data_IF_658106518115
#
_entry.id   IF_658106518115
#
_cell.length_a   1.000
_cell.length_b   1.000
_cell.length_c   1.000
_cell.angle_alpha   90.00
_cell.angle_beta   90.00
_cell.angle_gamma   90.00
#
_symmetry.space_group_name_H-M   'P 1'
#
loop_
_entity.id
_entity.type
_entity.pdbx_description
1 polymer ?
#
# COMPACT_ATOMS: atom_id res chain seq x y z
N UNK A 1 -0.97 17.11 14.87
CA UNK A 1 -1.83 15.74 13.97
C UNK A 1 -3.30 16.44 14.02
N UNK A 2 -3.75 16.66 13.03
CA UNK A 2 -5.44 16.95 12.37
C UNK A 2 -6.00 15.73 12.36
N UNK A 3 -6.81 15.05 13.26
CA UNK A 3 -7.80 14.23 12.80
C UNK A 3 -9.13 14.43 11.88
N UNK A 4 -9.26 14.49 11.31
CA UNK A 4 -10.72 14.75 10.88
C UNK A 4 -11.64 13.46 10.59
N UNK A 5 -12.80 13.50 11.73
CA UNK A 5 -13.67 11.97 11.98
C UNK A 5 -14.78 12.25 11.19
N UNK A 6 -14.63 12.35 9.41
CA UNK A 6 -15.74 12.15 8.94
C UNK A 6 -15.82 10.71 7.83
N UNK A 7 -16.42 9.34 8.14
CA UNK A 7 -16.71 8.30 7.47
C UNK A 7 -15.29 7.82 6.13
N UNK A 8 -14.94 6.78 6.49
CA UNK A 8 -14.47 6.01 5.34
C UNK A 8 -13.06 5.76 5.15
N UNK A 9 -12.45 7.15 5.35
CA UNK A 9 -10.60 7.73 4.85
C UNK A 9 -10.21 8.23 5.61
N UNK A 10 -9.09 8.00 5.88
CA UNK A 10 -8.26 9.07 6.65
C UNK A 10 -6.90 8.95 6.20
N UNK A 11 -6.63 10.25 5.82
CA UNK A 11 -5.35 10.93 5.57
C UNK A 11 -4.45 10.86 6.45
N UNK A 12 -3.11 11.28 6.58
CA UNK A 12 -2.10 11.35 7.23
C UNK A 12 -0.87 12.17 6.32
N UNK A 13 -0.95 13.87 7.18
CA UNK A 13 -0.04 14.15 6.56
C UNK A 13 1.09 14.74 7.30
N UNK A 14 2.08 15.03 6.55
CA UNK A 14 3.58 15.95 7.45
C UNK A 14 3.28 17.50 6.39
N UNK A 15 3.38 18.46 7.93
CA UNK A 15 3.11 19.99 7.72
C UNK A 15 4.03 20.52 6.88
N UNK A 16 4.85 19.89 6.84
CA UNK A 16 6.16 21.08 5.98
C UNK A 16 6.03 20.66 4.05
N UNK A 17 5.04 19.99 3.52
CA UNK A 17 4.59 19.83 2.56
C UNK A 17 3.47 20.50 2.10
N UNK A 18 3.63 21.64 0.73
CA UNK A 18 2.48 21.74 0.00
C UNK A 18 1.89 20.90 -0.62
N UNK A 19 0.26 20.60 -0.14
CA UNK A 19 -0.75 19.37 -0.80
C UNK A 19 -0.61 19.21 -1.72
N UNK A 20 0.18 18.09 -2.30
CA UNK A 20 -0.37 17.72 -3.64
C UNK A 20 -0.64 15.82 -3.24
N UNK A 21 -2.08 15.84 -3.61
CA UNK A 21 -2.91 14.60 -2.92
C UNK A 21 -2.18 13.47 -3.41
N UNK A 22 -1.57 13.57 -5.03
CA UNK A 22 -0.23 12.13 -4.39
C UNK A 22 1.07 11.71 -4.06
N UNK A 23 1.23 13.05 -2.94
CA UNK A 23 2.41 12.84 -1.97
C UNK A 23 1.90 12.12 -1.08
N UNK A 24 0.71 11.80 -0.63
CA UNK A 24 0.02 11.75 0.92
C UNK A 24 -0.48 9.82 0.71
N UNK A 25 0.15 9.01 1.66
CA UNK A 25 -0.05 7.54 2.23
C UNK A 25 -1.60 8.49 2.67
N UNK A 26 -2.86 7.25 1.93
CA UNK A 26 -4.42 7.21 2.08
C UNK A 26 -4.69 6.00 2.35
N UNK A 27 -5.12 6.15 3.60
CA UNK A 27 -6.16 4.48 4.06
C UNK A 27 -7.33 4.45 4.20
N UNK A 28 -7.74 3.72 3.61
CA UNK A 28 -9.26 3.35 3.51
C UNK A 28 -9.60 2.13 4.05
N UNK A 29 -10.55 2.13 5.21
CA UNK A 29 -11.17 0.89 5.81
C UNK A 29 -12.66 0.91 5.53
N UNK A 30 -13.20 -0.92 5.32
CA UNK A 30 -14.67 -0.50 5.38
C UNK A 30 -14.60 -2.16 5.92
N UNK A 31 -16.04 -2.25 6.42
CA UNK A 31 -16.67 -3.43 6.93
C UNK A 31 -17.82 -4.03 5.74
N UNK A 32 -18.01 -4.72 5.55
CA UNK A 32 -18.79 -5.44 4.88
C UNK A 32 -20.21 -6.36 5.32
N UNK A 33 -21.15 -5.15 5.66
CA UNK A 33 -22.46 -5.52 6.90
C UNK A 33 -23.25 -7.10 6.46
N UNK A 34 -23.15 -7.56 5.62
CA UNK A 34 -23.27 -9.15 5.53
C UNK A 34 -22.52 -10.25 5.70
N UNK A 35 -21.05 -9.99 5.47
CA UNK A 35 -20.33 -11.30 6.00
C UNK A 35 -19.40 -10.31 7.34
N UNK A 36 -19.17 -9.43 7.81
CA UNK A 36 -18.38 -9.01 8.62
C UNK A 36 -17.05 -9.02 7.78
N UNK A 37 -17.26 -9.23 6.60
CA UNK A 37 -15.69 -9.34 6.25
C UNK A 37 -14.94 -7.49 6.19
N UNK A 38 -13.48 -7.27 7.10
CA UNK A 38 -12.79 -6.34 7.41
C UNK A 38 -12.19 -6.33 5.99
N UNK A 39 -11.94 -4.97 5.46
CA UNK A 39 -10.55 -4.53 4.90
C UNK A 39 -10.05 -3.14 4.87
N UNK A 40 -9.07 -3.36 4.92
CA UNK A 40 -7.73 -2.15 5.18
C UNK A 40 -7.16 -1.64 3.68
N UNK A 41 -7.17 -0.84 2.83
CA UNK A 41 -6.07 -0.39 2.47
C UNK A 41 -4.59 0.80 2.56
N UNK A 42 -4.08 0.66 1.98
CA UNK A 42 -3.00 1.66 1.94
C UNK A 42 -2.55 2.16 0.72
N UNK A 43 -2.28 3.50 0.19
CA UNK A 43 -2.06 3.39 -0.89
C UNK A 43 -1.78 4.54 -1.29
N UNK A 44 -0.57 5.27 -1.82
CA UNK A 44 -0.11 6.37 -2.29
C UNK A 44 1.00 5.82 -4.08
N UNK A 45 0.54 6.70 -5.06
CA UNK A 45 1.00 6.89 -6.66
C UNK A 45 1.17 5.43 -6.72
N UNK A 46 0.21 4.43 -7.59
CA UNK A 46 0.37 3.29 -7.61
C UNK A 46 0.58 1.97 -6.98
N UNK A 47 0.84 2.40 -5.92
CA UNK A 47 1.52 1.21 -4.52
C UNK A 47 0.23 1.25 -4.19
N UNK A 48 -0.25 0.09 -3.60
CA UNK A 48 -1.33 -0.32 -3.22
C UNK A 48 -1.05 -1.64 -2.12
N UNK A 49 -1.01 -1.36 -0.49
CA UNK A 49 -1.43 -2.44 0.21
C UNK A 49 -2.65 -2.65 0.77
N UNK A 50 -3.00 -3.89 0.95
CA UNK A 50 -4.26 -4.52 1.53
C UNK A 50 -4.34 -4.89 2.34
N UNK A 51 -4.72 -5.23 3.78
CA UNK A 51 -5.18 -5.98 4.66
C UNK A 51 -6.68 -7.05 5.04
N UNK A 52 -6.99 -8.17 4.57
CA UNK A 52 -7.86 -8.69 5.23
C UNK A 52 -8.52 -9.66 5.73
N UNK A 53 -8.96 -10.43 6.35
CA UNK A 53 -8.85 -11.53 7.20
C UNK A 53 -8.18 -12.42 6.04
N UNK A 54 -8.79 -12.92 5.14
CA UNK A 54 -8.49 -13.74 4.01
C UNK A 54 -6.89 -14.08 3.25
N UNK A 55 -6.38 -12.57 3.12
CA UNK A 55 -4.82 -12.39 2.85
C UNK A 55 -4.67 -11.33 3.50
N UNK A 56 -3.63 -11.74 4.65
CA UNK A 56 -3.37 -10.93 6.31
C UNK A 56 -2.51 -9.68 5.40
N UNK A 57 -2.29 -9.91 4.10
CA UNK A 57 -1.12 -8.81 3.64
C UNK A 57 -0.84 -9.03 2.30
N UNK A 58 -1.19 -8.15 1.28
CA UNK A 58 -1.34 -7.90 0.29
C UNK A 58 -0.32 -6.89 -0.50
N UNK A 59 0.76 -6.70 -0.93
CA UNK A 59 0.81 -5.50 -2.15
C UNK A 59 0.57 -5.70 -3.20
N UNK A 60 0.28 -4.72 -4.10
CA UNK A 60 0.32 -4.54 -5.56
C UNK A 60 1.09 -3.44 -6.32
N UNK A 61 1.59 -3.42 -7.21
CA UNK A 61 2.54 -2.69 -8.01
C UNK A 61 1.54 -1.72 -8.81
N UNK A 62 0.59 -2.01 -9.01
CA UNK A 62 -0.20 -1.15 -10.18
C UNK A 62 -1.44 -0.82 -9.12
N UNK A 63 -2.19 0.44 -9.81
CA UNK A 63 -3.55 0.50 -9.65
C UNK A 63 -4.62 -0.53 -10.11
N UNK A 64 -4.61 -1.63 -10.87
CA UNK A 64 -5.60 -2.46 -11.18
C UNK A 64 -4.82 -4.13 -11.37
N UNK A 65 -4.92 -4.83 -10.69
CA UNK A 65 -4.37 -6.42 -10.48
C UNK A 65 -4.71 -6.35 -12.21
N UNK A 66 -5.71 -6.57 -12.80
CA UNK A 66 -6.01 -6.79 -14.32
C UNK A 66 -5.51 -6.07 -15.45
N UNK A 67 -4.56 -5.05 -15.18
CA UNK A 67 -3.64 -4.57 -15.99
C UNK A 67 -1.79 -5.25 -15.76
N UNK A 68 -1.97 -5.92 -14.68
CA UNK A 68 -0.59 -7.38 -15.15
C UNK A 68 -0.26 -7.90 -15.65
N UNK A 69 0.54 -8.07 -16.56
CA UNK A 69 0.92 -9.21 -17.15
C UNK A 69 1.49 -10.23 -16.81
N UNK A 70 0.45 -11.14 -16.82
CA UNK A 70 1.08 -12.48 -15.55
C UNK A 70 2.21 -13.47 -15.58
N UNK A 71 2.87 -13.13 -17.28
CA UNK A 71 4.07 -13.55 -17.96
C UNK A 71 5.07 -13.05 -17.60
N UNK A 72 5.12 -11.84 -16.91
CA UNK A 72 5.88 -10.97 -16.46
C UNK A 72 6.40 -10.44 -14.93
N UNK A 73 7.67 -10.58 -14.55
CA UNK A 73 7.90 -10.08 -13.62
C UNK A 73 7.55 -8.54 -12.95
N UNK A 74 6.84 -8.69 -11.99
CA UNK A 74 6.67 -7.71 -10.72
C UNK A 74 7.63 -7.17 -10.48
N UNK A 75 8.25 -5.85 -9.93
CA UNK A 75 9.56 -5.76 -9.10
C UNK A 75 9.03 -4.48 -8.08
N UNK A 76 9.60 -4.54 -7.05
CA UNK A 76 9.66 -3.61 -5.26
C UNK A 76 11.21 -3.78 -4.91
N UNK A 77 11.57 -2.80 -4.83
CA UNK A 77 12.94 -2.41 -3.78
C UNK A 77 12.82 -1.43 -3.45
N UNK A 78 12.98 -1.27 -1.88
CA UNK A 78 13.51 -0.17 -1.43
C UNK A 78 14.70 0.08 -1.06
N UNK A 79 15.17 1.51 -1.49
CA UNK A 79 16.04 2.32 -1.77
C UNK A 79 16.59 0.97 -2.39
N UNK A 80 18.28 1.04 -2.05
CA UNK A 80 19.18 0.35 -2.72
C UNK A 80 19.33 -1.25 -2.14
N UNK A 81 18.43 -2.19 -1.59
CA UNK A 81 18.04 -3.53 -0.80
C UNK A 81 18.15 -4.35 -2.21
N UNK A 82 17.75 -5.74 -1.76
CA UNK A 82 17.41 -6.79 -2.76
C UNK A 82 16.21 -6.71 -2.98
N UNK A 83 16.33 -6.50 -4.92
CA UNK A 83 14.73 -6.40 -5.38
C UNK A 83 14.02 -8.06 -4.89
N UNK A 84 12.18 -7.17 -4.62
CA UNK A 84 11.98 -8.46 -4.60
C UNK A 84 10.65 -8.60 -5.76
N UNK A 85 10.54 -9.81 -6.52
CA UNK A 85 10.22 -10.44 -7.41
C UNK A 85 8.68 -11.47 -7.43
N UNK A 86 7.81 -10.87 -8.27
CA UNK A 86 6.95 -11.79 -8.44
C UNK A 86 6.02 -11.89 -10.13
N UNK A 87 5.80 -12.50 -10.18
CA UNK A 87 5.15 -12.58 -11.84
C UNK A 87 3.09 -12.26 -11.37
N UNK A 88 3.05 -11.90 -10.24
CA UNK A 88 1.36 -11.47 -9.66
C UNK A 88 1.48 -10.45 -8.62
N UNK A 89 0.57 -10.52 -7.51
CA UNK A 89 0.73 -9.86 -6.56
C UNK A 89 1.80 -10.64 -5.37
N UNK A 90 2.29 -9.65 -4.37
CA UNK A 90 3.04 -9.82 -3.85
C UNK A 90 2.12 -10.22 -2.31
N UNK A 91 2.57 -10.88 -1.59
CA UNK A 91 1.49 -11.91 -0.28
C UNK A 91 2.47 -12.02 0.49
N UNK A 92 1.65 -12.93 1.78
CA UNK A 92 2.17 -13.34 3.01
C UNK A 92 3.46 -13.00 3.20
N UNK A 93 4.42 -13.83 3.83
CA UNK A 93 6.00 -13.20 3.71
C UNK A 93 6.71 -12.09 3.53
N UNK A 94 6.64 -12.44 2.23
CA UNK A 94 7.23 -11.12 0.80
C UNK A 94 6.36 -9.62 1.06
N UNK A 95 5.29 -9.85 1.24
CA UNK A 95 4.85 -8.53 1.74
C UNK A 95 4.94 -8.19 3.30
N UNK A 96 5.01 -9.20 4.15
CA UNK A 96 5.83 -8.83 4.99
C UNK A 96 6.79 -8.35 5.23
N UNK A 97 8.20 -8.55 4.31
CA UNK A 97 9.22 -8.41 4.78
C UNK A 97 9.84 -6.93 3.82
N UNK A 98 8.62 -7.17 2.52
CA UNK A 98 8.23 -5.41 2.07
C UNK A 98 7.81 -4.32 2.81
N UNK A 99 7.53 -4.38 3.76
CA UNK A 99 6.58 -3.66 4.58
C UNK A 99 7.40 -2.96 5.43
N UNK A 100 8.31 -4.51 6.05
CA UNK A 100 9.23 -3.96 7.31
C UNK A 100 10.64 -3.12 6.24
N UNK A 101 10.58 -3.12 5.34
CA UNK A 101 12.03 -2.51 4.75
C UNK A 101 11.38 -1.13 4.49
N UNK A 102 10.47 -1.10 4.16
CA UNK A 102 9.48 0.01 4.15
C UNK A 102 9.41 1.13 4.82
N UNK A 103 8.94 0.69 6.39
CA UNK A 103 9.03 0.98 7.52
C UNK A 103 10.33 1.74 8.20
N UNK A 104 11.43 1.51 7.37
CA UNK A 104 12.76 2.09 7.45
C UNK A 104 13.47 2.87 6.52
N UNK A 105 12.95 2.56 5.60
CA UNK A 105 13.37 3.01 4.56
C UNK A 105 12.98 4.74 4.00
N UNK A 106 13.63 4.92 3.05
CA UNK A 106 13.11 6.59 1.80
C UNK A 106 12.20 6.35 1.16
N UNK A 107 12.59 5.34 -0.15
CA UNK A 107 11.99 5.38 -1.49
C UNK A 107 11.57 4.02 -1.86
N UNK A 108 10.13 3.56 -2.40
CA UNK A 108 9.84 2.45 -2.75
C UNK A 108 9.92 2.63 -4.77
N UNK A 109 10.84 1.77 -5.45
CA UNK A 109 11.25 1.57 -6.71
C UNK A 109 9.87 0.52 -7.14
N UNK A 110 8.90 0.82 -8.09
CA UNK A 110 8.56 -0.69 -8.38
C UNK A 110 8.31 -0.08 -9.43
N UNK A 111 8.21 -2.16 -10.45
CA UNK A 111 8.59 -1.68 -12.17
C UNK A 111 7.54 -2.41 -12.57
N UNK A 112 6.55 -2.96 -13.10
CA UNK A 112 5.27 -3.95 -13.55
C UNK A 112 4.75 -3.72 -15.02
N UNK A 113 4.71 -4.82 -15.68
CA UNK A 113 4.98 -4.80 -17.24
C UNK A 113 2.83 -5.17 -17.38
N UNK A 114 2.56 -4.39 -18.05
CA UNK A 114 0.91 -4.19 -18.74
C UNK A 114 1.11 -4.33 -19.78
N UNK A 115 0.06 -4.55 -20.53
CA UNK A 115 -0.39 -4.69 -22.16
C UNK A 115 0.21 -3.28 -22.99
N UNK A 116 0.04 -2.30 -22.21
CA UNK A 116 0.67 -0.57 -22.52
C UNK A 116 2.17 -0.59 -22.60
N UNK A 117 2.93 -1.15 -22.02
CA UNK A 117 4.32 -1.53 -22.29
C UNK A 117 4.93 -1.46 -20.21
N UNK A 118 6.18 -1.18 -20.11
CA UNK A 118 6.49 -1.78 -18.64
C UNK A 118 6.43 -0.09 -18.62
N UNK A 119 5.78 -0.23 -16.80
CA UNK A 119 5.72 1.29 -16.11
C UNK A 119 6.88 1.27 -14.94
N UNK A 120 7.48 2.26 -14.68
CA UNK A 120 7.96 2.49 -13.13
C UNK A 120 7.86 3.27 -12.60
N UNK A 121 7.81 3.58 -11.31
CA UNK A 121 7.51 4.41 -9.93
C UNK A 121 8.79 4.43 -9.03
N UNK A 122 9.01 5.83 -8.50
CA UNK A 122 9.63 6.13 -7.39
C UNK A 122 8.74 6.66 -6.38
N UNK A 123 8.35 6.03 -5.42
CA UNK A 123 7.82 6.39 -4.16
C UNK A 123 8.34 6.89 -2.79
N UNK A 124 8.82 7.71 -2.47
CA UNK A 124 9.07 8.79 -1.58
C UNK A 124 7.94 8.06 0.06
N UNK A 125 8.79 7.00 1.18
CA UNK A 125 7.75 6.68 2.16
C UNK A 125 8.03 7.43 3.10
N UNK A 126 8.02 8.56 3.19
CA UNK A 126 8.01 9.53 4.14
C UNK A 126 6.68 9.21 4.43
N UNK A 127 6.21 9.49 5.88
CA UNK A 127 5.00 9.12 6.44
C UNK A 127 3.85 7.79 6.14
N UNK A 128 4.96 6.76 5.59
CA UNK A 128 4.72 5.37 5.22
C UNK A 128 4.28 4.02 7.35
N UNK A 129 5.57 4.76 7.44
CA UNK A 129 5.51 3.49 8.96
C UNK A 129 3.77 4.26 9.59
N UNK A 130 4.27 5.72 10.14
CA UNK A 130 2.74 6.26 10.71
C UNK A 130 1.40 5.59 10.29
N UNK A 131 1.41 5.97 8.84
CA UNK A 131 0.28 5.62 7.87
C UNK A 131 -0.01 3.71 8.11
N UNK A 132 1.03 2.91 8.14
CA UNK A 132 0.85 1.62 7.95
C UNK A 132 0.17 1.45 9.69
N UNK A 133 0.44 1.40 11.03
CA UNK A 133 0.49 1.73 12.37
C UNK A 133 -0.98 1.95 12.57
N UNK A 134 -1.10 3.20 11.62
CA UNK A 134 -2.66 3.73 11.72
C UNK A 134 -3.32 2.75 11.14
N UNK A 135 -3.35 2.37 9.98
CA UNK A 135 -4.02 1.13 9.19
C UNK A 135 -4.37 0.29 10.15
N UNK A 136 -3.12 -0.51 10.78
CA UNK A 136 -3.38 -1.98 11.79
C UNK A 136 -4.31 -1.22 12.89
N UNK A 137 -4.32 -0.29 13.36
CA UNK A 137 -5.17 0.24 14.45
C UNK A 137 -6.56 0.57 14.36
N UNK A 138 -7.04 0.98 13.18
CA UNK A 138 -8.19 0.98 12.39
C UNK A 138 -8.55 -0.32 12.09
N UNK A 139 -7.83 -1.11 11.30
CA UNK A 139 -8.12 -2.28 11.46
C UNK A 139 -8.71 -3.44 12.50
N UNK A 140 -8.05 -2.89 13.44
CA UNK A 140 -8.48 -4.10 14.65
C UNK A 140 -9.65 -3.31 15.86
N UNK A 141 -9.85 -2.01 15.25
CA UNK A 141 -11.16 -1.10 16.03
C UNK A 141 -12.16 -1.50 15.24
N UNK A 142 -12.61 -2.40 13.78
CA UNK A 142 -13.93 -2.01 12.96
C UNK A 142 -14.60 -3.08 14.12
N UNK A 143 -15.79 -2.67 13.90
CA UNK A 143 -16.67 -3.87 14.31
C UNK A 143 -16.90 -3.99 15.90
N UNK A 144 -15.62 -2.95 16.57
CA UNK A 144 -15.70 -2.95 17.78
C UNK A 144 -16.68 -1.70 18.74
#
# INVERSE_FOLDING_TARGET
MFRNFNQDSIFIFNPNNKINKHSIWTIYCTQEHQTNKKQCSLQKQGFFLIKTAEIDLAINVSQSVERLWQDEDQHIRIDNNQTFNTNSIFKDQSALDIVNQMKLGTIVNTRFSAPSGTHEETIDLNGFSAAYDSMNLLYNNLGK
#
